data_IF_514739595545
#
_entry.id   IF_514739595545
#
_cell.length_a   1.000
_cell.length_b   1.000
_cell.length_c   1.000
_cell.angle_alpha   90.00
_cell.angle_beta   90.00
_cell.angle_gamma   90.00
#
_symmetry.space_group_name_H-M   'P 1'
#
loop_
_entity.id
_entity.type
_entity.pdbx_description
1 polymer ?
#
# COMPACT_ATOMS: atom_id res chain seq x y z
N UNK A 1 -21.43 18.25 -8.28
CA UNK A 1 -20.33 17.70 -7.86
C UNK A 1 -20.41 18.07 -6.46
N UNK A 2 -21.00 16.64 -5.23
CA UNK A 2 -21.01 16.85 -4.05
C UNK A 2 -20.30 17.65 -3.34
N UNK A 3 -20.26 18.45 -2.37
CA UNK A 3 -19.47 19.61 -2.34
C UNK A 3 -18.49 18.82 -0.89
N UNK A 4 -18.30 17.56 -0.39
CA UNK A 4 -18.01 16.73 -0.07
C UNK A 4 -16.94 16.15 -0.83
N UNK A 5 -17.69 15.42 -1.97
CA UNK A 5 -16.63 14.61 -3.45
C UNK A 5 -15.64 15.79 -3.45
N UNK A 6 -16.09 17.16 -3.35
CA UNK A 6 -14.81 18.41 -3.87
C UNK A 6 -13.68 18.16 -3.02
N UNK A 7 -13.84 18.28 -1.81
CA UNK A 7 -13.34 17.81 -0.62
C UNK A 7 -12.06 16.61 -0.32
N UNK A 8 -12.80 15.50 -0.59
CA UNK A 8 -12.25 14.24 -1.18
C UNK A 8 -11.33 14.41 -2.25
N UNK A 9 -11.29 14.95 -3.57
CA UNK A 9 -10.76 14.74 -4.81
C UNK A 9 -9.66 14.82 -4.47
N UNK A 10 -8.61 15.16 -3.57
CA UNK A 10 -7.27 15.18 -3.77
C UNK A 10 -6.65 14.45 -2.69
N UNK A 11 -7.45 13.53 -2.07
CA UNK A 11 -6.88 12.51 -1.26
C UNK A 11 -7.45 10.94 -1.97
N UNK A 12 -6.26 10.14 -1.30
CA UNK A 12 -6.32 8.90 -1.73
C UNK A 12 -7.11 8.38 -1.15
N UNK A 13 -8.31 7.81 -1.89
CA UNK A 13 -9.39 7.33 -0.21
C UNK A 13 -9.71 5.64 -0.57
N UNK A 14 -8.66 5.17 -1.68
CA UNK A 14 -8.82 3.31 -1.53
C UNK A 14 -7.68 3.05 -0.92
N UNK A 15 -7.66 1.76 -0.85
CA UNK A 15 -6.41 0.94 -0.45
C UNK A 15 -5.68 0.66 -1.41
N UNK A 16 -4.18 1.15 -1.58
CA UNK A 16 -3.09 0.56 -2.47
C UNK A 16 -2.38 -0.46 -2.00
N UNK A 17 -2.69 -1.67 -2.44
CA UNK A 17 -1.55 -2.87 -2.27
C UNK A 17 -0.32 -2.22 -2.68
N UNK A 18 0.52 -1.63 -2.25
CA UNK A 18 1.59 -0.71 -2.44
C UNK A 18 2.70 -1.38 -2.91
N UNK A 19 2.64 -2.61 -2.65
CA UNK A 19 4.34 -3.48 -2.21
C UNK A 19 3.66 -5.26 -2.96
N UNK A 20 4.91 -5.50 -3.95
CA UNK A 20 4.92 -6.31 -4.60
C UNK A 20 6.14 -7.20 -3.98
N UNK A 21 5.23 -8.56 -3.29
CA UNK A 21 6.68 -9.50 -2.08
C UNK A 21 7.02 -10.61 -3.22
N UNK A 22 6.12 -11.26 -4.15
CA UNK A 22 6.35 -12.28 -4.61
C UNK A 22 5.99 -12.32 -5.64
N UNK A 23 6.46 -13.13 -6.35
CA UNK A 23 6.24 -13.57 -7.85
C UNK A 23 4.48 -13.70 -7.97
N UNK A 24 3.64 -13.41 -9.18
CA UNK A 24 2.00 -13.62 -9.15
C UNK A 24 1.78 -14.59 -8.77
N UNK A 25 0.31 -14.86 -8.64
CA UNK A 25 0.04 -16.18 -8.65
C UNK A 25 -0.49 -16.20 -10.72
N UNK A 26 -0.35 -15.92 -11.07
CA UNK A 26 -0.28 -16.09 -12.56
C UNK A 26 0.95 -16.45 -13.19
N UNK A 27 1.87 -16.26 -12.92
CA UNK A 27 3.03 -16.39 -13.08
C UNK A 27 3.82 -17.68 -12.04
N UNK A 28 3.35 -18.34 -11.02
CA UNK A 28 3.43 -19.00 -10.77
C UNK A 28 2.81 -20.69 -10.82
N UNK A 29 1.31 -20.10 -11.63
CA UNK A 29 0.73 -21.09 -12.91
C UNK A 29 1.09 -22.03 -13.67
N UNK A 30 2.17 -20.66 -14.41
CA UNK A 30 3.00 -20.75 -15.16
C UNK A 30 4.06 -21.20 -15.30
N UNK A 31 4.94 -21.57 -14.61
CA UNK A 31 6.03 -22.43 -13.68
C UNK A 31 5.48 -23.56 -13.23
N UNK A 32 4.53 -24.15 -13.09
CA UNK A 32 3.83 -25.12 -12.75
C UNK A 32 3.29 -25.96 -13.41
N UNK A 33 3.17 -25.16 -14.79
CA UNK A 33 3.28 -26.12 -15.77
C UNK A 33 5.16 -26.89 -16.36
N UNK A 34 6.00 -26.22 -15.84
CA UNK A 34 7.34 -26.87 -16.23
C UNK A 34 7.63 -27.85 -15.59
N UNK A 35 8.78 -28.30 -15.40
CA UNK A 35 9.72 -29.75 -14.76
C UNK A 35 9.60 -29.40 -12.97
N UNK A 36 9.25 -28.11 -12.90
CA UNK A 36 9.78 -27.21 -11.49
C UNK A 36 8.59 -27.67 -10.26
N UNK A 37 8.76 -28.19 -9.41
CA UNK A 37 7.62 -28.93 -8.32
C UNK A 37 7.91 -27.33 -7.19
N UNK A 38 6.94 -26.60 -7.63
CA UNK A 38 6.65 -24.84 -7.16
C UNK A 38 6.64 -25.33 -5.37
N UNK A 39 5.44 -26.17 -5.07
CA UNK A 39 5.23 -26.27 -3.10
C UNK A 39 6.66 -27.15 -3.19
N UNK A 40 7.33 -27.17 -3.58
CA UNK A 40 9.16 -27.53 -3.06
C UNK A 40 10.07 -26.81 -3.02
N UNK A 41 9.70 -25.75 -3.75
CA UNK A 41 10.89 -24.47 -4.02
C UNK A 41 10.49 -23.17 -3.11
N UNK A 42 10.80 -23.37 -2.10
CA UNK A 42 10.61 -22.63 -0.60
C UNK A 42 10.70 -20.65 -1.27
N UNK A 43 11.81 -20.44 -2.27
CA UNK A 43 11.53 -19.12 -2.67
C UNK A 43 10.45 -18.49 -3.21
N UNK A 44 9.69 -19.31 -3.80
CA UNK A 44 8.54 -19.17 -4.63
C UNK A 44 7.90 -19.41 -3.64
N UNK A 45 7.37 -19.76 -2.70
CA UNK A 45 6.17 -19.84 -1.24
C UNK A 45 6.34 -18.64 -0.38
N UNK A 46 7.51 -17.56 -0.39
CA UNK A 46 7.77 -16.85 1.08
C UNK A 46 7.60 -15.42 0.10
N UNK A 47 7.59 -15.01 0.96
CA UNK A 47 8.09 -12.92 1.17
C UNK A 47 9.32 -12.47 1.35
N UNK A 48 9.57 -12.16 -0.25
CA UNK A 48 10.80 -11.20 -0.47
C UNK A 48 10.84 -9.80 0.15
N UNK A 49 11.11 -10.20 1.76
CA UNK A 49 11.49 -9.12 2.86
C UNK A 49 12.59 -8.72 3.25
N UNK A 50 13.75 -8.89 2.20
CA UNK A 50 15.05 -8.71 2.47
C UNK A 50 15.63 -9.30 0.83
N UNK A 51 16.91 -8.22 1.22
CA UNK A 51 17.93 -8.62 0.10
C UNK A 51 18.45 -9.58 -0.05
N UNK A 52 18.60 -10.73 0.98
CA UNK A 52 19.14 -11.94 0.69
C UNK A 52 17.84 -13.01 -0.07
N UNK A 53 16.33 -12.87 0.42
CA UNK A 53 15.56 -13.83 -0.26
C UNK A 53 15.45 -13.33 -1.76
N UNK A 54 15.59 -11.57 -2.28
CA UNK A 54 15.87 -11.13 -3.15
C UNK A 54 16.83 -11.94 -4.02
N UNK A 55 18.49 -11.97 -3.53
CA UNK A 55 19.15 -12.43 -4.47
C UNK A 55 18.77 -13.75 -4.47
N UNK A 56 18.22 -14.95 -3.79
CA UNK A 56 18.12 -16.48 -3.55
C UNK A 56 16.26 -16.62 -4.78
N UNK A 57 15.50 -15.39 -4.87
CA UNK A 57 14.93 -15.70 -5.87
C UNK A 57 15.42 -15.57 -7.92
N UNK A 58 16.70 -14.68 -7.37
CA UNK A 58 17.20 -14.13 -8.86
C UNK A 58 18.51 -15.65 -9.29
N UNK A 59 19.20 -15.89 -8.15
CA UNK A 59 19.20 -17.34 -8.21
C UNK A 59 18.64 -18.73 -9.17
N UNK A 60 17.21 -18.58 -8.58
CA UNK A 60 16.71 -19.39 -8.56
C UNK A 60 16.19 -19.31 -9.79
N UNK A 61 15.70 -18.56 -10.12
CA UNK A 61 15.41 -17.84 -12.04
C UNK A 61 16.43 -18.37 -12.81
N UNK A 62 17.55 -17.60 -12.64
CA UNK A 62 18.85 -17.91 -13.35
C UNK A 62 19.10 -19.76 -13.42
N UNK A 63 19.18 -20.35 -12.66
CA UNK A 63 19.50 -22.03 -13.06
C UNK A 63 18.27 -22.63 -13.40
N UNK A 64 17.09 -22.35 -13.40
CA UNK A 64 15.95 -22.59 -14.29
C UNK A 64 15.96 -22.17 -15.36
N UNK A 65 16.49 -21.33 -16.07
CA UNK A 65 16.20 -20.28 -17.40
C UNK A 65 15.93 -21.21 -18.34
N UNK A 66 16.76 -22.49 -18.43
CA UNK A 66 16.32 -23.32 -19.38
C UNK A 66 15.08 -24.39 -19.41
N UNK A 67 14.59 -24.26 -18.07
CA UNK A 67 13.07 -24.67 -17.92
C UNK A 67 12.13 -24.10 -17.94
N UNK A 68 12.33 -22.22 -18.12
CA UNK A 68 11.58 -21.32 -17.86
C UNK A 68 11.43 -20.79 -19.41
N UNK A 69 10.87 -21.27 -19.93
CA UNK A 69 11.05 -21.28 -21.71
C UNK A 69 9.65 -20.41 -22.02
N UNK A 70 9.31 -20.25 -22.98
CA UNK A 70 8.36 -19.66 -24.15
C UNK A 70 8.24 -17.77 -23.40
N UNK A 71 9.64 -17.35 -22.90
CA UNK A 71 9.26 -15.73 -22.41
C UNK A 71 8.94 -16.06 -20.97
N UNK A 72 8.95 -16.71 -20.35
CA UNK A 72 8.90 -17.20 -18.95
C UNK A 72 9.25 -16.55 -17.87
N UNK A 73 10.91 -16.74 -18.54
CA UNK A 73 11.78 -16.53 -17.84
C UNK A 73 12.07 -14.78 -17.65
N UNK A 74 11.66 -13.86 -18.99
CA UNK A 74 11.38 -12.96 -18.94
C UNK A 74 10.35 -12.31 -18.54
N UNK A 75 9.32 -13.02 -17.93
CA UNK A 75 7.84 -12.38 -17.23
C UNK A 75 8.31 -13.08 -15.72
N UNK A 76 8.98 -13.74 -15.62
CA UNK A 76 9.61 -13.65 -13.86
C UNK A 76 10.52 -12.72 -13.74
N UNK A 77 11.68 -12.28 -14.66
CA UNK A 77 12.35 -10.94 -14.32
C UNK A 77 11.33 -9.72 -14.43
N UNK A 78 10.21 -9.69 -14.65
CA UNK A 78 10.04 -7.91 -14.93
C UNK A 78 9.23 -8.08 -13.63
N UNK A 79 8.42 -9.39 -13.30
CA UNK A 79 7.95 -9.45 -11.57
C UNK A 79 9.16 -9.16 -10.83
N UNK A 80 10.53 -9.69 -10.78
CA UNK A 80 11.57 -9.96 -10.10
C UNK A 80 12.09 -8.34 -9.81
N UNK A 81 11.73 -7.61 -10.73
CA UNK A 81 12.44 -6.32 -10.92
C UNK A 81 11.49 -4.93 -10.10
N UNK A 82 10.09 -5.39 -10.15
CA UNK A 82 8.58 -5.09 -9.40
C UNK A 82 8.93 -5.17 -7.95
N UNK A 83 9.63 -6.50 -7.43
CA UNK A 83 9.44 -6.59 -6.31
C UNK A 83 10.70 -6.36 -5.96
N UNK A 84 11.94 -5.81 -6.39
CA UNK A 84 13.23 -5.48 -6.31
C UNK A 84 13.29 -4.46 -5.91
N UNK A 85 11.82 -3.07 -6.84
CA UNK A 85 11.64 -1.67 -6.36
C UNK A 85 11.09 -1.72 -5.45
N UNK A 86 10.38 -2.49 -5.22
CA UNK A 86 9.15 -2.41 -4.04
C UNK A 86 9.89 -2.47 -2.61
N UNK A 87 11.22 -3.77 -2.43
CA UNK A 87 11.69 -3.59 -1.91
C UNK A 87 12.73 -2.15 -1.01
N UNK A 88 13.24 -1.64 -2.33
CA UNK A 88 13.65 -0.53 -2.03
C UNK A 88 12.88 0.40 -1.15
N UNK A 89 11.69 0.81 -2.03
CA UNK A 89 10.83 1.85 -1.65
C UNK A 89 10.25 1.12 0.30
N UNK A 90 10.05 0.00 0.69
CA UNK A 90 9.99 -0.27 1.73
C UNK A 90 11.12 0.08 2.43
N UNK A 91 12.36 -0.44 2.19
CA UNK A 91 13.58 -0.10 2.86
C UNK A 91 13.77 1.00 3.41
N UNK A 92 13.33 2.38 1.89
CA UNK A 92 13.51 3.83 1.83
C UNK A 92 13.10 4.31 3.27
N UNK A 93 13.24 5.88 3.78
CA UNK A 93 12.79 6.68 4.50
C UNK A 93 11.30 7.18 4.50
N UNK A 94 11.54 7.44 2.97
CA UNK A 94 9.83 8.01 2.95
C UNK A 94 8.88 6.96 2.42
N UNK A 95 9.23 5.51 2.21
CA UNK A 95 8.51 4.85 1.89
C UNK A 95 8.02 3.76 3.19
N UNK A 96 8.80 3.80 4.44
CA UNK A 96 8.57 3.39 5.66
C UNK A 96 7.47 4.63 6.14
N UNK A 97 7.34 5.53 6.02
CA UNK A 97 6.42 6.71 6.54
C UNK A 97 5.10 6.62 5.66
N UNK A 98 4.97 6.50 3.98
CA UNK A 98 4.16 6.45 3.41
C UNK A 98 3.17 5.22 3.94
N UNK A 99 3.68 3.82 4.51
CA UNK A 99 3.48 2.60 4.63
C UNK A 99 2.49 2.93 5.95
N UNK A 100 3.27 3.59 7.03
CA UNK A 100 2.78 3.66 8.32
C UNK A 100 2.01 4.67 8.75
N UNK A 101 1.71 6.00 7.35
CA UNK A 101 0.47 6.21 6.94
C UNK A 101 -0.61 6.08 7.05
N UNK A 102 -0.50 5.60 5.49
CA UNK A 102 -1.46 4.19 5.06
C UNK A 102 -2.33 3.27 6.31
N UNK A 103 -1.57 2.22 6.77
CA UNK A 103 -1.68 1.67 7.81
C UNK A 103 -2.33 2.22 9.38
N UNK A 104 -2.26 3.41 9.13
CA UNK A 104 -2.63 3.96 10.24
C UNK A 104 -3.91 5.12 9.43
N UNK A 105 -4.51 5.59 8.49
CA UNK A 105 -5.47 5.46 7.69
C UNK A 105 -6.31 4.55 7.79
N UNK A 106 -6.24 3.49 7.18
CA UNK A 106 -6.60 2.54 7.40
C UNK A 106 -7.34 1.75 8.61
N UNK A 107 -6.71 1.57 9.45
CA UNK A 107 -7.18 1.67 10.93
C UNK A 107 -8.01 2.52 11.57
N UNK A 108 -8.08 4.12 11.28
CA UNK A 108 -9.18 4.96 11.88
C UNK A 108 -10.15 5.49 10.83
N UNK A 109 -10.04 4.60 9.66
CA UNK A 109 -11.72 4.69 8.73
C UNK A 109 -12.74 4.20 9.51
N UNK A 110 -12.45 2.82 10.26
CA UNK A 110 -13.03 2.17 11.07
C UNK A 110 -14.04 3.28 12.34
N UNK A 111 -13.58 3.84 12.46
CA UNK A 111 -13.91 5.05 13.69
C UNK A 111 -14.91 6.20 13.15
N UNK A 112 -14.68 6.13 11.74
CA UNK A 112 -15.83 7.58 10.96
C UNK A 112 -17.25 7.45 11.86
N UNK A 113 -17.58 6.33 11.29
CA UNK A 113 -18.83 6.37 11.72
C UNK A 113 -19.50 7.02 13.40
N UNK A 114 -18.73 7.22 14.13
CA UNK A 114 -18.33 7.54 15.04
C UNK A 114 -18.66 9.29 15.23
N UNK A 115 -18.75 9.72 14.00
CA UNK A 115 -18.45 11.26 13.87
C UNK A 115 -19.86 11.50 13.20
N UNK A 116 -20.63 10.75 13.02
CA UNK A 116 -21.95 10.97 12.54
C UNK A 116 -23.00 12.31 13.27
N UNK A 117 -23.44 13.21 12.99
CA UNK A 117 -23.40 13.59 11.89
C UNK A 117 -22.84 14.29 11.01
N UNK A 118 -22.19 14.81 11.07
CA UNK A 118 -20.44 14.74 10.53
C UNK A 118 -20.06 13.97 9.27
N UNK A 119 -20.02 14.42 8.30
CA UNK A 119 -18.80 13.35 7.21
C UNK A 119 -17.72 13.86 7.69
N UNK A 120 -16.91 12.71 7.95
CA UNK A 120 -15.32 12.46 7.80
C UNK A 120 -14.99 12.07 7.09
N UNK A 121 -13.55 12.56 6.39
CA UNK A 121 -12.77 11.20 5.40
C UNK A 121 -11.50 11.30 5.96
N UNK A 122 -10.62 10.15 6.13
CA UNK A 122 -8.94 10.72 6.57
C UNK A 122 -8.26 9.67 4.93
N UNK A 123 -7.11 10.66 4.34
CA UNK A 123 -6.61 9.94 3.65
C UNK A 123 -5.39 10.74 3.18
N UNK A 124 -4.52 9.99 2.37
CA UNK A 124 -2.69 10.67 1.98
C UNK A 124 -3.85 11.59 1.07
N UNK A 125 -2.28 12.59 1.10
CA UNK A 125 -2.74 13.60 -0.12
C UNK A 125 -1.76 12.82 -1.53
N UNK A 126 -2.75 13.11 -3.08
CA UNK A 126 -2.41 12.64 -4.06
C UNK A 126 -1.40 13.34 -4.42
N UNK A 127 -1.01 14.94 -4.11
CA UNK A 127 0.43 15.56 -4.52
C UNK A 127 1.41 15.38 -3.80
N UNK A 128 1.50 14.76 -2.43
CA UNK A 128 2.55 14.51 -1.76
C UNK A 128 1.90 13.73 -0.94
N UNK A 129 2.28 11.82 -1.04
CA UNK A 129 2.10 10.56 -0.41
C UNK A 129 2.65 10.83 1.20
N UNK A 130 3.34 11.78 1.64
CA UNK A 130 3.75 11.40 2.60
C UNK A 130 2.95 12.80 3.75
N UNK A 131 1.92 13.88 3.19
CA UNK A 131 0.98 14.20 4.08
C UNK A 131 -0.16 13.19 4.02
N UNK A 132 -0.87 13.19 5.68
CA UNK A 132 -1.95 13.03 5.98
C UNK A 132 -3.38 14.07 6.00
N UNK A 133 -3.99 13.59 5.54
CA UNK A 133 -5.72 14.96 5.20
C UNK A 133 -6.51 14.63 5.71
N UNK A 134 -7.09 15.01 6.79
CA UNK A 134 -8.27 14.78 7.69
C UNK A 134 -9.32 16.22 7.29
N UNK A 135 -10.40 15.34 6.64
CA UNK A 135 -11.09 16.71 6.08
C UNK A 135 -12.88 16.11 6.38
N UNK A 136 -13.49 17.05 6.29
CA UNK A 136 -15.27 16.86 5.70
C UNK A 136 -16.46 17.93 6.25
N UNK A 137 -17.49 17.48 6.15
CA UNK A 137 -18.49 18.83 6.12
C UNK A 137 -18.86 18.28 7.70
N UNK A 138 -18.69 19.63 8.70
CA UNK A 138 -19.18 19.87 10.10
C UNK A 138 -20.62 20.00 10.16
N UNK A 139 -21.53 19.23 10.93
CA UNK A 139 -22.47 19.12 11.23
C UNK A 139 -23.35 19.48 12.73
N UNK A 140 -22.92 20.22 12.93
CA UNK A 140 -23.21 20.99 14.61
C UNK A 140 -22.17 20.62 15.31
N UNK A 141 -21.06 19.74 15.11
CA UNK A 141 -19.80 19.13 15.95
C UNK A 141 -18.74 21.02 15.69
N UNK A 142 -17.92 20.59 16.54
CA UNK A 142 -16.81 21.58 16.40
C UNK A 142 -15.79 21.13 15.88
N UNK A 143 -15.09 21.75 14.93
CA UNK A 143 -13.96 21.72 14.94
C UNK A 143 -12.71 20.92 15.66
N UNK A 144 -12.49 21.65 16.79
CA UNK A 144 -11.96 21.38 17.81
C UNK A 144 -12.02 19.97 18.09
N UNK A 145 -13.22 19.30 18.32
CA UNK A 145 -13.21 18.01 18.86
C UNK A 145 -12.90 17.02 17.99
N UNK A 146 -12.92 17.44 16.83
CA UNK A 146 -12.74 16.23 15.79
C UNK A 146 -11.13 16.08 15.50
N UNK A 147 -10.22 17.18 16.01
CA UNK A 147 -9.03 17.71 16.02
C UNK A 147 -8.84 16.88 17.01
N UNK A 148 -8.90 16.95 18.18
CA UNK A 148 -8.36 16.27 19.75
C UNK A 148 -8.84 14.75 19.55
N UNK A 149 -9.77 14.85 18.91
CA UNK A 149 -10.12 12.54 18.41
C UNK A 149 -8.94 11.77 17.51
N UNK A 150 -8.53 12.78 16.46
CA UNK A 150 -7.33 12.47 15.59
C UNK A 150 -6.12 12.50 16.48
N UNK A 151 -6.09 13.84 17.26
CA UNK A 151 -4.63 14.17 17.71
C UNK A 151 -4.36 12.19 19.10
N UNK A 152 -5.32 12.23 19.76
CA UNK A 152 -5.25 10.80 20.54
C UNK A 152 -5.06 9.78 19.38
N UNK A 153 -5.25 9.56 18.66
CA UNK A 153 -5.00 8.39 17.73
C UNK A 153 -3.50 8.61 17.36
N UNK A 154 -2.79 9.39 17.70
CA UNK A 154 -1.60 9.78 17.49
C UNK A 154 -1.01 9.68 16.34
N UNK A 155 -1.54 10.37 15.35
CA UNK A 155 -0.74 10.18 13.84
C UNK A 155 0.61 10.52 13.54
N UNK A 156 1.12 9.38 12.64
CA UNK A 156 2.65 9.36 12.17
C UNK A 156 2.98 10.50 11.55
N UNK A 157 2.19 11.68 11.16
CA UNK A 157 2.85 12.92 10.91
C UNK A 157 1.45 13.64 11.04
N UNK A 158 1.83 14.89 11.41
CA UNK A 158 1.00 15.89 11.60
C UNK A 158 -0.10 16.54 10.42
N UNK A 159 -1.61 15.86 10.62
CA UNK A 159 -2.31 15.99 9.56
C UNK A 159 -3.19 17.28 9.47
N UNK A 160 -3.12 17.76 7.73
CA UNK A 160 -3.66 18.20 7.36
C UNK A 160 -4.97 18.70 7.52
N UNK A 161 -5.44 19.57 7.98
CA UNK A 161 -6.89 19.56 7.99
C UNK A 161 -7.82 20.25 7.06
N UNK A 162 -8.84 19.93 6.68
CA UNK A 162 -9.90 20.58 5.87
C UNK A 162 -11.57 20.26 5.99
N UNK A 163 -11.94 21.13 6.97
CA UNK A 163 -12.80 21.46 6.99
C UNK A 163 -13.97 22.49 6.68
N UNK A 164 -15.11 21.85 6.23
CA UNK A 164 -16.19 22.97 5.80
C UNK A 164 -17.49 23.01 6.62
N UNK A 165 -18.63 24.08 6.79
CA UNK A 165 -19.74 23.66 7.55
C UNK A 165 -20.64 23.06 6.74
N UNK A 166 -21.22 22.16 6.97
CA UNK A 166 -22.78 21.64 6.06
C UNK A 166 -23.67 22.89 5.81
#
# INVERSE_FOLDING_TARGET
MDKFEILKSNTIQFTIEMNKMRLSEAVLEYIIKTEIEVEKVEILNVDIDNKERLKNLKQFLDNNKKILKNGLYDYCLEEYREIKDDLKFRDSKDGKLIIEIENWVQHNRESLPQMKPSKIFIGRSFIDPKKLIIGGLLNGQKEMEIIEFFREKNPPVEPEYKFEKE
#
